data_IF_935315431836
#
_entry.id   IF_935315431836
#
_cell.length_a   1.000
_cell.length_b   1.000
_cell.length_c   1.000
_cell.angle_alpha   90.00
_cell.angle_beta   90.00
_cell.angle_gamma   90.00
#
_symmetry.space_group_name_H-M   'P 1'
#
loop_
_entity.id
_entity.type
_entity.pdbx_description
1 polymer ?
#
# COMPACT_ATOMS: atom_id res chain seq x y z
N UNK A 1 -10.65 12.35 7.77
CA UNK A 1 -9.37 11.73 7.12
C UNK A 1 -9.98 12.22 5.64
N UNK A 2 -9.32 12.43 4.73
CA UNK A 2 -9.82 12.42 3.15
C UNK A 2 -9.65 11.41 2.64
N UNK A 3 -10.25 10.78 1.16
CA UNK A 3 -10.01 9.97 0.37
C UNK A 3 -8.52 10.00 -0.32
N UNK A 4 -7.99 11.38 -0.47
CA UNK A 4 -6.68 11.69 -1.00
C UNK A 4 -5.56 11.33 0.37
N UNK A 5 -5.72 11.35 1.77
CA UNK A 5 -5.01 11.09 2.70
C UNK A 5 -4.63 9.47 3.01
N UNK A 6 -6.04 9.00 2.71
CA UNK A 6 -6.08 7.28 2.89
C UNK A 6 -5.07 6.69 1.74
N UNK A 7 -5.79 7.51 0.26
CA UNK A 7 -4.50 7.32 -0.19
C UNK A 7 -2.65 7.04 -0.56
N UNK A 8 -2.42 8.35 -0.15
CA UNK A 8 -1.48 8.72 0.13
C UNK A 8 -0.86 7.63 2.00
N UNK A 9 -1.40 7.55 2.95
CA UNK A 9 -0.96 6.73 3.36
C UNK A 9 -0.26 5.72 3.23
N UNK A 10 -1.72 5.08 2.43
CA UNK A 10 -1.15 3.83 1.76
C UNK A 10 0.15 3.15 0.90
N UNK A 11 -0.15 4.57 0.33
CA UNK A 11 1.15 4.21 -0.77
C UNK A 11 2.62 4.81 -0.12
N UNK A 12 2.67 5.20 1.05
CA UNK A 12 3.60 5.78 1.92
C UNK A 12 4.08 4.26 2.36
N UNK A 13 2.87 3.41 3.17
CA UNK A 13 2.78 2.26 3.60
C UNK A 13 3.77 1.25 2.36
N UNK A 14 3.53 1.41 1.12
CA UNK A 14 3.72 0.56 0.17
C UNK A 14 5.17 0.69 0.11
N UNK A 15 5.47 2.04 -0.35
CA UNK A 15 7.26 2.84 -0.44
C UNK A 15 8.02 2.14 0.71
N UNK A 16 7.60 2.34 2.13
CA UNK A 16 7.97 1.38 3.31
C UNK A 16 8.40 -0.01 2.98
N UNK A 17 7.38 -1.16 2.90
CA UNK A 17 7.55 -2.14 2.66
C UNK A 17 8.21 -2.59 1.52
N UNK A 18 8.31 -1.86 0.53
CA UNK A 18 9.22 -2.11 -1.05
C UNK A 18 10.53 -1.75 -0.50
N UNK A 19 10.53 -0.53 -0.10
CA UNK A 19 11.96 -0.40 0.95
C UNK A 19 13.16 -1.44 1.49
N UNK A 20 12.35 -2.43 2.50
CA UNK A 20 12.72 -3.50 3.05
C UNK A 20 12.69 -4.66 2.23
N UNK A 21 11.44 -4.31 1.66
CA UNK A 21 12.55 -5.59 0.37
C UNK A 21 13.40 -5.32 -0.72
N UNK A 22 13.77 -4.45 -0.65
CA UNK A 22 14.89 -4.00 -1.63
C UNK A 22 16.51 -4.10 -0.91
N UNK A 23 15.81 -4.29 0.69
CA UNK A 23 17.80 -3.96 1.07
C UNK A 23 18.08 -5.78 1.04
N UNK A 24 19.55 -5.92 0.61
CA UNK A 24 20.27 -7.02 0.76
C UNK A 24 20.35 -7.45 1.74
N UNK A 25 19.51 -8.88 1.91
CA UNK A 25 19.61 -9.03 2.84
C UNK A 25 18.81 -11.23 2.65
N UNK A 26 19.63 -11.99 3.55
CA UNK A 26 18.88 -13.47 3.10
C UNK A 26 17.75 -13.24 2.43
N UNK A 27 17.36 -13.98 1.52
CA UNK A 27 15.46 -14.10 1.27
C UNK A 27 14.76 -14.44 2.18
N UNK A 28 14.91 -15.34 2.95
CA UNK A 28 13.90 -15.75 3.92
C UNK A 28 12.74 -15.80 4.36
N UNK A 29 12.83 -14.04 4.30
CA UNK A 29 11.35 -13.04 4.66
C UNK A 29 10.70 -12.54 3.83
N UNK A 30 11.55 -12.75 1.98
CA UNK A 30 10.47 -11.99 0.99
C UNK A 30 9.08 -12.29 1.03
N UNK A 31 8.43 -13.55 0.81
CA UNK A 31 7.28 -13.66 0.88
C UNK A 31 6.13 -12.79 1.90
N UNK A 32 6.95 -13.25 3.45
CA UNK A 32 6.45 -12.31 4.31
C UNK A 32 6.34 -10.62 4.46
N UNK A 33 7.39 -10.24 3.50
CA UNK A 33 7.40 -8.59 2.82
C UNK A 33 6.43 -8.32 2.08
N UNK A 34 5.99 -9.49 1.03
CA UNK A 34 5.35 -9.06 0.41
C UNK A 34 3.79 -9.18 0.41
N UNK A 35 3.45 -10.42 1.47
CA UNK A 35 2.16 -10.50 2.25
C UNK A 35 1.76 -9.09 3.11
N UNK A 36 2.50 -8.50 3.16
CA UNK A 36 2.42 -7.30 4.13
C UNK A 36 1.77 -6.19 3.20
N UNK A 37 2.85 -6.04 1.72
CA UNK A 37 2.33 -5.48 0.68
C UNK A 37 0.66 -5.40 0.69
N UNK A 38 0.40 -6.58 0.42
CA UNK A 38 -0.89 -6.68 -0.19
C UNK A 38 -1.66 -6.37 0.84
N UNK A 39 -1.83 -6.72 1.81
CA UNK A 39 -2.59 -6.82 2.79
C UNK A 39 -2.59 -5.21 3.30
N UNK A 40 -1.56 -4.19 3.37
CA UNK A 40 -2.27 -3.04 2.71
C UNK A 40 -3.19 -2.26 1.54
N UNK A 41 -2.26 -2.94 0.28
CA UNK A 41 -3.31 -2.98 -0.82
C UNK A 41 -4.79 -3.08 -0.68
N UNK A 42 -4.89 -4.27 0.14
CA UNK A 42 -6.60 -4.85 -0.12
C UNK A 42 -7.11 -4.26 1.00
N UNK A 43 -6.78 -2.90 1.83
CA UNK A 43 -7.31 -2.31 2.79
C UNK A 43 -8.58 -2.04 2.16
N UNK A 44 -10.41 -2.30 2.48
CA UNK A 44 -11.51 -1.89 2.53
C UNK A 44 -11.37 -0.18 2.48
N UNK A 45 -10.37 0.39 3.43
CA UNK A 45 -10.40 1.89 3.69
C UNK A 45 -10.08 2.67 1.86
N UNK A 46 -9.01 2.17 1.54
CA UNK A 46 -8.22 2.46 0.78
C UNK A 46 -9.11 1.75 -0.89
N UNK A 47 -9.39 1.08 -1.38
CA UNK A 47 -10.55 0.54 -2.35
C UNK A 47 -11.42 1.59 -2.00
N UNK A 48 -12.16 1.84 -1.06
CA UNK A 48 -13.31 2.77 -1.52
C UNK A 48 -12.92 3.94 -1.41
N UNK A 49 -11.75 4.62 -0.79
CA UNK A 49 -11.07 6.02 -1.33
C UNK A 49 -10.92 6.11 -2.21
N UNK A 50 -10.15 5.42 -3.55
CA UNK A 50 -9.36 5.43 -4.74
C UNK A 50 -10.25 5.20 -5.54
N UNK A 51 -11.64 4.58 -5.45
CA UNK A 51 -12.60 4.15 -6.02
C UNK A 51 -13.88 5.73 -6.04
N UNK A 52 -13.87 6.46 -5.34
CA UNK A 52 -14.26 7.74 -4.85
C UNK A 52 -13.47 8.79 -5.83
N UNK A 53 -12.22 8.59 -5.45
CA UNK A 53 -11.02 9.36 -6.05
C UNK A 53 -11.32 9.29 -7.98
N UNK A 54 -11.35 7.81 -8.47
CA UNK A 54 -11.78 8.12 -9.49
C UNK A 54 -13.01 8.42 -10.51
N UNK A 55 -14.07 8.51 -9.70
CA UNK A 55 -15.00 8.94 -9.93
C UNK A 55 -15.24 10.43 -9.92
N UNK A 56 -14.42 11.04 -8.46
CA UNK A 56 -14.40 12.39 -8.17
C UNK A 56 -14.21 13.37 -9.70
N UNK A 57 -12.59 12.88 -10.16
CA UNK A 57 -12.17 12.85 -11.45
C UNK A 57 -12.06 12.49 -13.01
N UNK A 58 -13.22 11.72 -12.91
CA UNK A 58 -14.24 11.27 -14.05
C UNK A 58 -14.94 11.90 -14.26
#
# INVERSE_FOLDING_TARGET
MSDEDIALRAVSAAQEILEEYLEPRPRSNERLILDRLVEVLEQPSLIVAVNRIKRSHG
#
